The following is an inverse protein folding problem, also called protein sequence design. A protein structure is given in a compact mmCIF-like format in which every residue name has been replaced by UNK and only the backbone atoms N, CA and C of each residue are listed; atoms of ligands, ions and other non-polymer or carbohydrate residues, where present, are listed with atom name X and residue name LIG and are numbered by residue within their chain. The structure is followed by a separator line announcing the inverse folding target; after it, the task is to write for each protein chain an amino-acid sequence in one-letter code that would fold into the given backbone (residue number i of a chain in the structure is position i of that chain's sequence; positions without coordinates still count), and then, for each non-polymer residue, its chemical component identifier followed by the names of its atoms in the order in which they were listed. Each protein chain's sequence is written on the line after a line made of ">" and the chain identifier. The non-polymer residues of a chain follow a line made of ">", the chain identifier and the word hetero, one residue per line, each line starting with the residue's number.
data_IF_703424673044
#
_entry.id   IF_703424673044
#
_cell.length_a   1.000
_cell.length_b   1.000
_cell.length_c   1.000
_cell.angle_alpha   90.00
_cell.angle_beta   90.00
_cell.angle_gamma   90.00
#
_symmetry.space_group_name_H-M   'P 1'
#
loop_
_entity.id
_entity.type
_entity.pdbx_description
1 polymer ?
#
# COMPACT_ATOMS: atom_id res chain seq x y z
N UNK A 1 -6.58 -5.63 -15.44
CA UNK A 1 -5.03 -6.48 -15.46
C UNK A 1 -5.97 -7.73 -16.61
N UNK A 2 -4.59 -8.05 -17.04
CA UNK A 2 -4.67 -9.43 -17.67
C UNK A 2 -3.30 -9.68 -18.13
N UNK A 3 -3.67 -10.88 -18.32
CA UNK A 3 -2.58 -11.73 -19.28
C UNK A 3 -2.05 -11.03 -20.96
N UNK A 4 -0.58 -11.04 -20.92
CA UNK A 4 -0.16 -10.13 -22.14
C UNK A 4 -0.71 -11.37 -22.68
N UNK A 5 -0.62 -10.76 -23.96
CA UNK A 5 -1.14 -12.24 -25.17
C UNK A 5 -1.93 -11.35 -26.50
N UNK A 6 -2.10 -12.22 -27.39
CA UNK A 6 -3.34 -11.98 -28.58
C UNK A 6 -4.36 -12.32 -28.27
N UNK A 7 -5.05 -11.33 -28.98
CA UNK A 7 -7.01 -11.36 -28.66
C UNK A 7 -7.62 -10.47 -27.71
N UNK A 8 -8.73 -10.47 -27.75
CA UNK A 8 -9.86 -8.95 -27.35
C UNK A 8 -9.65 -9.54 -25.62
N UNK A 9 -9.38 -10.72 -24.89
CA UNK A 9 -9.33 -11.20 -23.85
C UNK A 9 -7.99 -11.31 -23.03
N UNK A 10 -6.69 -10.01 -23.88
CA UNK A 10 -5.39 -9.78 -23.27
C UNK A 10 -4.61 -8.70 -23.02
N UNK A 11 -3.75 -8.56 -22.84
CA UNK A 11 -3.07 -7.32 -22.70
C UNK A 11 -2.29 -6.88 -23.88
N UNK A 12 -2.24 -6.18 -24.90
CA UNK A 12 -1.72 -5.64 -26.25
C UNK A 12 -1.99 -4.50 -26.61
N UNK A 13 -1.01 -3.98 -27.45
CA UNK A 13 -1.66 -2.85 -27.76
C UNK A 13 -2.90 -2.26 -28.19
N UNK A 14 -3.63 -3.29 -28.90
CA UNK A 14 -4.91 -2.52 -29.30
C UNK A 14 -5.50 -2.60 -28.56
N UNK A 15 -5.50 -3.33 -27.12
CA UNK A 15 -6.80 -2.88 -26.19
C UNK A 15 -6.14 -2.53 -25.03
N UNK A 16 -4.77 -1.84 -25.40
CA UNK A 16 -4.57 -0.98 -24.41
C UNK A 16 -4.96 0.49 -25.55
N UNK A 17 -4.80 0.52 -26.89
CA UNK A 17 -5.41 1.65 -27.45
C UNK A 17 -6.76 2.18 -27.54
N UNK A 18 -7.62 0.91 -27.15
CA UNK A 18 -8.87 1.29 -27.35
C UNK A 18 -9.40 1.59 -25.83
N UNK A 19 -8.83 1.41 -24.95
CA UNK A 19 -8.85 1.38 -23.37
C UNK A 19 -8.25 3.11 -23.27
N UNK A 20 -7.84 3.46 -23.92
CA UNK A 20 -7.13 4.96 -24.27
C UNK A 20 -7.82 5.39 -24.64
N UNK A 21 -8.44 5.45 -25.90
CA UNK A 21 -9.13 5.83 -27.18
C UNK A 21 -11.17 6.29 -26.52
N UNK A 22 -11.12 5.27 -25.63
CA UNK A 22 -12.34 5.35 -24.79
C UNK A 22 -12.30 6.28 -23.29
N UNK A 23 -11.00 6.49 -22.85
CA UNK A 23 -10.81 7.47 -21.97
C UNK A 23 -10.60 9.22 -22.57
N UNK A 24 -9.59 9.05 -23.62
CA UNK A 24 -9.93 10.34 -24.39
C UNK A 24 -11.25 10.96 -25.17
N UNK A 25 -11.76 10.12 -25.64
CA UNK A 25 -13.66 10.35 -25.84
C UNK A 25 -14.00 10.78 -24.38
N UNK A 26 -13.88 10.37 -23.16
CA UNK A 26 -14.76 10.88 -22.15
C UNK A 26 -14.12 11.91 -21.70
N UNK A 27 -12.51 12.29 -21.65
CA UNK A 27 -12.30 13.50 -21.37
C UNK A 27 -12.39 14.73 -21.68
N UNK A 28 -12.47 14.47 -23.41
CA UNK A 28 -13.50 15.67 -24.28
C UNK A 28 -14.94 15.49 -23.76
N UNK A 29 -15.60 14.82 -23.68
CA UNK A 29 -17.23 15.04 -23.22
C UNK A 29 -17.23 15.48 -22.03
N UNK A 30 -16.01 15.52 -21.33
CA UNK A 30 -16.08 16.16 -19.78
C UNK A 30 -15.83 17.36 -19.84
N UNK A 31 -14.93 17.91 -20.87
CA UNK A 31 -14.05 19.15 -21.25
C UNK A 31 -15.77 20.03 -21.81
N UNK A 32 -16.56 19.67 -22.31
CA UNK A 32 -17.79 20.58 -22.68
C UNK A 32 -18.58 20.63 -21.81
N UNK A 33 -18.91 20.09 -20.23
CA UNK A 33 -19.59 19.94 -19.17
C UNK A 33 -19.15 21.39 -18.27
N UNK A 34 -19.97 22.22 -17.29
CA UNK A 34 -19.69 22.90 -16.65
C UNK A 34 -19.62 22.54 -15.63
N UNK A 35 -17.35 23.20 -14.35
CA UNK A 35 -17.67 24.51 -14.95
C UNK A 35 -16.20 24.11 -15.39
N UNK A 36 -15.79 23.33 -16.57
CA UNK A 36 -14.44 23.09 -16.78
C UNK A 36 -14.56 24.43 -18.11
N UNK A 37 -13.47 25.27 -18.19
CA UNK A 37 -13.52 26.19 -19.47
C UNK A 37 -12.32 25.35 -20.40
N UNK A 38 -12.52 25.65 -21.33
CA UNK A 38 -12.21 24.95 -22.63
C UNK A 38 -10.44 24.87 -22.81
N UNK A 39 -9.89 25.60 -21.81
CA UNK A 39 -8.49 24.94 -21.63
C UNK A 39 -8.75 23.70 -20.58
N UNK A 40 -9.91 23.14 -20.53
CA UNK A 40 -9.22 21.60 -19.36
C UNK A 40 -8.53 20.89 -20.35
N UNK A 41 -8.60 20.42 -21.24
CA UNK A 41 -7.59 19.82 -22.29
C UNK A 41 -6.28 19.86 -22.13
N UNK A 42 -5.58 20.78 -22.01
CA UNK A 42 -4.66 21.86 -22.16
C UNK A 42 -4.16 20.96 -20.64
N UNK A 43 -4.47 20.83 -19.69
CA UNK A 43 -4.43 20.29 -18.50
C UNK A 43 -3.32 18.81 -18.83
N UNK A 44 -4.11 18.10 -19.88
CA UNK A 44 -3.04 16.85 -19.88
C UNK A 44 -3.52 15.72 -19.18
N UNK A 45 -2.76 14.51 -19.39
CA UNK A 45 -2.44 13.21 -18.48
C UNK A 45 -1.16 12.93 -18.14
N UNK A 46 -1.12 12.58 -17.48
CA UNK A 46 0.30 11.60 -16.77
C UNK A 46 -0.11 10.31 -16.49
N UNK A 47 1.13 9.70 -16.87
CA UNK A 47 1.66 8.33 -17.31
C UNK A 47 2.91 8.00 -16.62
N UNK A 48 2.22 6.97 -15.97
CA UNK A 48 3.82 5.68 -15.42
C UNK A 48 3.49 4.67 -15.10
N UNK A 49 4.48 3.84 -14.89
CA UNK A 49 4.50 2.44 -15.30
C UNK A 49 5.55 1.67 -14.56
N UNK A 50 5.70 0.32 -14.11
CA UNK A 50 6.52 -0.52 -13.28
C UNK A 50 7.21 -1.50 -14.19
N UNK A 51 8.20 -1.71 -13.97
CA UNK A 51 9.42 -2.85 -14.56
C UNK A 51 8.57 -3.88 -15.29
N UNK A 52 7.04 -4.27 -15.66
CA UNK A 52 7.02 -5.32 -16.44
C UNK A 52 6.92 -5.99 -17.64
N UNK A 53 7.20 -6.53 -18.20
CA UNK A 53 7.02 -6.87 -19.39
C UNK A 53 5.88 -6.09 -20.14
N UNK A 54 6.62 -5.35 -21.46
CA UNK A 54 5.81 -4.50 -22.60
C UNK A 54 5.08 -3.12 -21.52
N UNK A 55 5.52 -2.50 -20.15
CA UNK A 55 5.20 -1.58 -18.99
C UNK A 55 5.60 -0.21 -20.46
N UNK A 56 6.79 -0.29 -20.45
CA UNK A 56 7.28 1.18 -21.47
C UNK A 56 6.76 1.18 -22.85
N UNK A 57 6.20 0.01 -23.88
CA UNK A 57 5.62 0.29 -25.15
C UNK A 57 4.00 0.25 -24.91
N UNK A 58 3.65 0.23 -23.56
CA UNK A 58 1.95 0.45 -23.68
C UNK A 58 2.27 1.93 -23.60
N UNK A 59 2.85 2.25 -22.09
CA UNK A 59 3.00 3.84 -22.02
C UNK A 59 3.21 4.88 -22.60
N UNK A 60 3.70 4.43 -24.14
CA UNK A 60 4.54 5.21 -25.34
C UNK A 60 3.24 5.19 -26.48
N UNK A 61 2.82 4.18 -26.31
CA UNK A 61 1.03 3.55 -26.74
C UNK A 61 -0.26 4.56 -26.43
N UNK A 62 -0.08 4.68 -25.05
CA UNK A 62 -1.29 5.83 -24.79
C UNK A 62 -0.99 6.96 -25.12
N UNK A 63 0.54 7.26 -24.89
CA UNK A 63 1.17 8.89 -25.15
C UNK A 63 0.59 9.61 -26.45
N UNK A 64 0.88 8.23 -27.45
CA UNK A 64 0.81 8.74 -28.95
C UNK A 64 -0.67 8.69 -29.40
N UNK A 65 -1.33 7.70 -28.27
CA UNK A 65 -3.25 7.77 -28.68
C UNK A 65 -3.49 9.11 -28.35
N UNK A 66 -3.52 9.52 -27.07
CA UNK A 66 -3.68 10.89 -26.66
C UNK A 66 -3.28 11.94 -26.95
N UNK A 67 -2.16 12.06 -27.73
CA UNK A 67 -1.92 12.84 -28.68
C UNK A 67 -2.37 12.99 -30.22
N UNK A 68 -2.98 11.98 -30.44
CA UNK A 68 -3.25 12.42 -31.83
C UNK A 68 -4.89 13.18 -31.68
N UNK A 69 -5.40 13.12 -30.29
CA UNK A 69 -6.61 14.17 -29.99
C UNK A 69 -6.29 15.63 -29.37
N UNK A 70 -4.82 15.79 -29.80
CA UNK A 70 -4.07 16.89 -28.93
C UNK A 70 -4.19 17.38 -27.77
N UNK A 71 -3.92 15.59 -27.02
CA UNK A 71 -3.91 16.21 -25.40
C UNK A 71 -2.65 15.45 -24.88
N UNK A 72 -2.32 16.48 -24.55
CA UNK A 72 -0.53 16.60 -23.95
C UNK A 72 -0.59 15.79 -23.02
N UNK A 73 0.85 14.91 -23.26
CA UNK A 73 1.14 13.71 -21.93
C UNK A 73 2.51 14.19 -21.14
N UNK A 74 2.11 13.67 -20.20
CA UNK A 74 3.54 13.64 -19.18
C UNK A 74 3.83 12.09 -18.73
N UNK A 75 4.82 11.69 -19.63
CA UNK A 75 5.45 10.18 -19.31
C UNK A 75 6.92 10.39 -18.48
N UNK A 76 6.51 9.47 -17.03
CA UNK A 76 7.99 9.21 -16.87
C UNK A 76 9.45 8.61 -17.53
N UNK A 77 10.37 9.08 -17.22
CA UNK A 77 11.60 8.50 -18.98
C UNK A 77 11.36 7.00 -18.29
N UNK A 78 11.50 6.58 -16.99
CA UNK A 78 11.82 5.21 -16.74
C UNK A 78 10.48 4.53 -15.44
N UNK A 79 10.74 3.67 -14.92
CA UNK A 79 9.72 2.92 -14.05
C UNK A 79 9.70 4.06 -12.78
N UNK A 80 8.48 4.23 -12.31
CA UNK A 80 7.61 5.16 -11.29
C UNK A 80 6.64 4.37 -10.30
N UNK A 81 6.88 4.87 -9.03
CA UNK A 81 5.85 4.06 -8.14
C UNK A 81 4.11 5.07 -8.49
N UNK A 82 3.71 3.94 -8.15
CA UNK A 82 2.00 4.23 -8.08
C UNK A 82 1.77 5.52 -7.71
N UNK A 83 2.06 5.51 -6.18
CA UNK A 83 1.69 6.87 -5.50
C UNK A 83 2.57 8.00 -5.68
N UNK A 84 3.21 8.01 -6.86
CA UNK A 84 4.18 9.27 -7.42
C UNK A 84 3.77 9.70 -8.69
N UNK A 85 2.63 8.68 -9.52
CA UNK A 85 1.75 9.26 -10.46
C UNK A 85 0.47 10.00 -9.78
N UNK A 86 0.10 9.21 -8.44
CA UNK A 86 -1.20 9.83 -7.98
C UNK A 86 -0.51 11.65 -7.57
N UNK A 87 0.33 11.88 -7.13
CA UNK A 87 1.03 12.79 -6.39
C UNK A 87 1.64 13.71 -7.60
N UNK A 88 1.85 13.26 -9.14
CA UNK A 88 2.42 14.04 -10.19
C UNK A 88 1.23 14.55 -11.33
N UNK A 89 -0.05 13.94 -11.21
CA UNK A 89 -1.09 14.37 -11.30
C UNK A 89 -1.71 15.52 -10.55
N UNK A 90 -1.87 15.67 -9.58
CA UNK A 90 -2.06 16.59 -8.65
C UNK A 90 -1.01 17.59 -8.63
N UNK A 91 0.13 17.60 -9.14
CA UNK A 91 1.36 18.51 -8.56
C UNK A 91 1.46 19.43 -10.03
N UNK A 92 0.79 19.01 -11.17
CA UNK A 92 0.95 19.13 -12.75
C UNK A 92 -0.29 19.80 -12.94
N UNK A 93 -1.69 19.54 -12.46
CA UNK A 93 -2.74 19.88 -12.27
C UNK A 93 -2.85 18.93 -13.63
N UNK A 94 -2.99 17.72 -14.01
CA UNK A 94 -3.27 17.09 -15.12
C UNK A 94 -4.74 16.99 -14.72
N UNK A 95 -5.38 16.28 -15.84
CA UNK A 95 -7.16 16.05 -15.73
C UNK A 95 -7.32 14.46 -15.84
N UNK A 96 -5.87 13.67 -15.99
CA UNK A 96 -6.29 12.23 -15.08
C UNK A 96 -5.08 12.05 -15.08
N UNK A 97 -4.68 10.70 -14.97
CA UNK A 97 -3.41 9.90 -14.57
C UNK A 97 -3.89 8.39 -15.56
N UNK A 98 -2.71 7.82 -15.48
CA UNK A 98 -2.48 5.87 -16.02
C UNK A 98 -1.36 5.85 -15.75
N UNK A 99 -2.07 4.58 -14.61
CA UNK A 99 0.00 3.82 -14.72
C UNK A 99 -0.45 2.32 -15.13
N UNK A 100 0.99 1.92 -15.84
CA UNK A 100 0.49 0.96 -16.63
C UNK A 100 1.06 -0.46 -15.63
N UNK A 101 0.55 -1.22 -14.61
CA UNK A 101 1.04 -1.91 -13.87
C UNK A 101 0.21 -3.06 -13.44
N UNK A 102 0.50 -4.18 -13.17
CA UNK A 102 -0.51 -5.11 -12.43
C UNK A 102 0.11 -5.66 -11.08
N UNK A 103 0.53 -4.66 -10.28
CA UNK A 103 1.07 -4.43 -9.27
C UNK A 103 1.49 -5.72 -8.48
N UNK A 104 1.15 -6.92 -7.86
CA UNK A 104 1.92 -7.91 -7.52
C UNK A 104 1.37 -9.46 -8.10
N UNK A 105 1.00 -9.21 -9.07
CA UNK A 105 0.72 -10.48 -10.07
C UNK A 105 1.64 -10.51 -10.57
N UNK A 106 2.07 -12.30 -11.47
CA UNK A 106 2.84 -12.86 -11.97
C UNK A 106 3.36 -11.90 -12.97
N UNK A 107 4.27 -12.76 -13.72
CA UNK A 107 5.20 -11.72 -14.78
C UNK A 107 4.32 -11.52 -16.09
N UNK A 108 3.50 -12.67 -16.45
CA UNK A 108 2.80 -12.81 -17.31
C UNK A 108 1.47 -11.84 -17.56
N UNK A 109 1.19 -10.97 -16.37
CA UNK A 109 0.13 -10.15 -16.16
C UNK A 109 0.64 -8.31 -16.40
N UNK A 110 -0.01 -7.83 -17.37
CA UNK A 110 -0.22 -6.23 -17.10
C UNK A 110 -1.70 -5.59 -16.91
N UNK A 111 -1.37 -4.26 -16.59
CA UNK A 111 -2.61 -2.91 -16.36
C UNK A 111 -2.68 -2.40 -16.72
N UNK A 112 -3.79 -1.48 -16.81
CA UNK A 112 -4.04 -0.15 -17.23
C UNK A 112 -5.12 0.32 -16.12
N UNK A 113 -4.65 0.85 -15.29
CA UNK A 113 -5.01 1.84 -14.06
C UNK A 113 -5.64 3.32 -14.02
N UNK A 114 -6.48 3.84 -14.11
CA UNK A 114 -7.06 5.07 -14.34
C UNK A 114 -6.99 5.58 -13.06
N UNK A 115 -6.43 7.12 -13.05
CA UNK A 115 -6.74 8.10 -12.42
C UNK A 115 -7.45 9.43 -12.20
N UNK A 116 -8.33 10.29 -11.50
CA UNK A 116 -9.05 11.32 -11.43
C UNK A 116 -7.99 12.43 -11.70
N UNK A 117 -8.57 13.49 -11.48
CA UNK A 117 -7.60 15.00 -11.45
C UNK A 117 -7.50 15.64 -9.97
N UNK A 118 -7.79 14.60 -8.85
CA UNK A 118 -7.70 14.61 -7.87
C UNK A 118 -6.65 13.55 -7.29
N UNK A 119 -6.15 13.08 -8.10
CA UNK A 119 -4.63 12.03 -8.29
C UNK A 119 -5.15 10.57 -7.62
N UNK A 120 -6.46 10.22 -7.22
CA UNK A 120 -7.07 9.24 -6.58
C UNK A 120 -7.13 8.07 -8.12
N UNK A 121 -7.53 6.93 -7.75
CA UNK A 121 -8.11 5.90 -8.74
C UNK A 121 -9.41 5.73 -8.75
N UNK A 122 -9.67 6.09 -10.32
CA UNK A 122 -11.38 6.54 -10.50
C UNK A 122 -12.02 5.58 -9.77
N UNK A 123 -13.54 5.76 -9.34
CA UNK A 123 -14.63 5.20 -8.53
C UNK A 123 -15.77 4.76 -10.05
N UNK A 124 -16.27 3.90 -9.50
CA UNK A 124 -17.28 2.73 -10.26
C UNK A 124 -18.08 3.60 -11.40
N UNK A 125 -18.55 5.23 -10.48
CA UNK A 125 -19.18 6.08 -11.27
C UNK A 125 -18.68 5.93 -12.61
N UNK A 126 -17.67 6.97 -12.48
CA UNK A 126 -16.76 7.07 -13.61
C UNK A 126 -16.14 6.30 -14.48
N UNK A 127 -15.49 5.01 -13.86
CA UNK A 127 -15.20 3.83 -14.31
C UNK A 127 -16.31 3.45 -15.47
N UNK A 128 -17.29 3.10 -14.96
CA UNK A 128 -19.02 3.17 -16.23
C UNK A 128 -18.71 3.77 -16.79
N UNK A 129 -18.84 4.93 -16.72
CA UNK A 129 -19.14 5.92 -17.77
C UNK A 129 -17.82 6.04 -18.97
N UNK A 130 -16.42 5.37 -18.66
CA UNK A 130 -15.49 5.41 -19.38
C UNK A 130 -15.40 4.16 -20.18
N UNK A 131 -16.04 3.16 -19.65
CA UNK A 131 -16.44 1.62 -20.28
C UNK A 131 -17.24 1.76 -21.13
N UNK A 132 -18.78 3.27 -20.86
CA UNK A 132 -19.40 3.23 -21.50
C UNK A 132 -18.35 3.91 -23.41
N UNK A 133 -17.84 4.88 -23.36
CA UNK A 133 -17.02 4.76 -24.43
C UNK A 133 -15.92 3.88 -25.00
N UNK A 134 -15.48 3.25 -24.38
CA UNK A 134 -14.73 2.08 -25.11
C UNK A 134 -15.70 1.02 -25.45
N UNK A 135 -16.92 0.70 -25.23
CA UNK A 135 -17.58 -0.59 -25.77
C UNK A 135 -17.93 0.60 -27.16
N UNK A 136 -18.40 1.41 -27.24
CA UNK A 136 -18.65 2.45 -28.79
C UNK A 136 -17.99 1.87 -29.72
N UNK A 137 -16.39 1.79 -29.41
CA UNK A 137 -15.33 1.75 -30.12
C UNK A 137 -15.28 0.09 -30.80
N UNK A 138 -15.78 0.19 -31.78
CA UNK A 138 -15.68 -1.38 -32.67
C UNK A 138 -15.21 -1.31 -33.82
N UNK A 139 -14.63 -0.67 -34.24
CA UNK A 139 -13.63 -0.68 -35.34
C UNK A 139 -11.97 -0.03 -35.03
N UNK A 140 -11.15 -1.00 -34.84
CA UNK A 140 -9.51 -0.39 -34.63
C UNK A 140 -9.01 0.52 -34.96
N UNK A 141 -9.40 0.45 -36.69
CA UNK A 141 -8.42 1.08 -37.65
C UNK A 141 -8.91 2.80 -37.46
N UNK A 142 -10.06 2.89 -36.74
CA UNK A 142 -10.42 4.29 -35.95
C UNK A 142 -9.56 5.09 -35.00
N UNK A 143 -8.71 4.12 -34.04
CA UNK A 143 -7.98 4.64 -33.14
C UNK A 143 -6.97 4.78 -33.79
N UNK A 144 -6.43 6.57 -33.64
CA UNK A 144 -5.26 7.16 -34.20
C UNK A 144 -3.68 7.12 -33.28
N UNK A 145 -2.87 7.12 -34.03
CA UNK A 145 -1.86 7.38 -32.97
C UNK A 145 -0.70 8.59 -34.00
N UNK A 146 -0.45 9.36 -32.87
CA UNK A 146 0.43 10.95 -33.97
C UNK A 146 2.21 9.99 -33.74
N UNK A 147 2.82 9.92 -34.70
CA UNK A 147 4.10 9.71 -34.79
C UNK A 147 4.83 11.01 -33.53
N UNK A 148 5.62 9.92 -33.22
CA UNK A 148 6.26 10.37 -31.96
C UNK A 148 7.10 11.75 -32.09
N UNK A 149 8.14 12.11 -33.11
CA UNK A 149 8.52 12.91 -33.64
C UNK A 149 7.72 14.02 -33.68
N UNK A 150 6.63 14.11 -34.08
CA UNK A 150 5.41 14.88 -34.68
C UNK A 150 4.20 15.59 -33.18
N UNK A 151 4.81 14.36 -32.11
CA UNK A 151 4.04 14.57 -30.89
C UNK A 151 5.18 15.40 -30.18
N UNK A 152 6.10 15.34 -30.09
CA UNK A 152 7.48 15.96 -29.49
C UNK A 152 6.91 17.29 -29.94
N UNK A 153 7.27 18.10 -30.89
CA UNK A 153 7.27 18.88 -32.26
C UNK A 153 6.29 19.90 -31.69
N UNK A 154 4.93 19.09 -31.35
CA UNK A 154 3.55 19.97 -30.65
C UNK A 154 4.08 19.95 -29.42
N UNK A 155 4.18 19.84 -28.75
CA UNK A 155 4.74 19.68 -27.40
C UNK A 155 3.69 18.71 -26.49
N UNK A 156 2.71 17.96 -27.49
CA UNK A 156 2.21 16.75 -27.48
C UNK A 156 2.40 15.72 -26.50
N UNK A 157 3.82 15.38 -26.44
CA UNK A 157 4.39 14.13 -25.41
C UNK A 157 5.86 15.05 -25.20
N UNK A 158 5.85 15.06 -23.50
CA UNK A 158 6.52 15.22 -22.61
C UNK A 158 7.37 14.23 -21.69
N UNK A 159 8.02 14.23 -21.71
CA UNK A 159 8.69 13.54 -20.72
C UNK A 159 9.20 14.18 -19.58
N UNK A 160 8.90 13.48 -18.36
CA UNK A 160 9.21 13.84 -16.79
C UNK A 160 10.06 12.87 -16.09
N UNK A 161 10.59 13.72 -15.37
CA UNK A 161 11.24 12.64 -14.12
C UNK A 161 11.80 13.51 -13.00
N UNK A 162 13.46 13.62 -13.06
CA UNK A 162 13.65 14.40 -11.66
C UNK A 162 12.72 15.51 -11.18
N UNK A 163 13.01 16.67 -11.59
CA UNK A 163 12.07 17.94 -11.76
C UNK A 163 10.69 17.73 -10.66
N UNK A 164 10.05 16.61 -11.03
CA UNK A 164 8.63 16.14 -10.23
C UNK A 164 9.12 15.49 -9.36
N UNK A 165 10.16 14.41 -9.44
CA UNK A 165 10.39 13.67 -8.31
C UNK A 165 11.14 14.24 -7.01
N UNK A 166 11.91 15.16 -7.10
CA UNK A 166 12.27 15.74 -6.13
C UNK A 166 11.14 16.80 -5.44
N UNK A 167 10.05 17.44 -5.91
CA UNK A 167 8.62 17.64 -5.57
C UNK A 167 8.63 17.08 -4.77
N UNK A 168 7.89 15.60 -5.15
CA UNK A 168 7.52 14.55 -4.38
C UNK A 168 8.16 13.91 -3.23
N UNK A 169 9.45 13.62 -3.09
CA UNK A 169 10.86 13.60 -2.17
C UNK A 169 10.57 14.36 -1.25
N UNK A 170 10.13 15.55 -1.20
CA UNK A 170 10.42 16.74 -0.39
C UNK A 170 9.16 16.79 0.60
N UNK A 171 7.89 16.21 -0.40
CA UNK A 171 6.77 16.25 0.26
C UNK A 171 6.93 15.09 1.26
N UNK A 172 7.43 13.71 0.49
CA UNK A 172 7.37 12.83 1.49
C UNK A 172 8.12 13.20 2.62
N UNK A 173 9.26 13.56 3.11
CA UNK A 173 10.24 13.85 4.12
C UNK A 173 9.24 14.68 4.76
N UNK A 174 8.63 15.82 4.19
CA UNK A 174 7.74 16.78 5.34
C UNK A 174 6.83 16.22 6.06
N UNK A 175 6.53 15.02 5.89
CA UNK A 175 5.89 13.69 6.75
C UNK A 175 6.38 13.16 8.05
N UNK A 176 7.77 13.71 7.72
CA UNK A 176 8.38 13.07 9.26
C UNK A 176 8.10 13.89 10.26
N UNK A 177 7.10 12.70 11.43
CA UNK A 177 6.80 13.56 12.94
C UNK A 177 8.05 14.14 13.59
N UNK A 178 8.73 13.37 13.93
CA UNK A 178 9.95 13.62 15.02
C UNK A 178 11.32 14.26 14.22
N UNK A 179 11.53 14.34 13.33
CA UNK A 179 12.73 15.01 13.06
C UNK A 179 13.67 16.00 13.60
N UNK A 180 12.53 17.05 13.83
CA UNK A 180 12.67 18.27 14.91
C UNK A 180 12.72 18.91 16.30
N UNK A 181 12.07 17.37 17.06
CA UNK A 181 12.28 17.04 18.50
C UNK A 181 13.62 16.54 18.94
N UNK A 182 13.83 16.78 20.21
CA UNK A 182 14.81 16.32 21.18
C UNK A 182 14.77 15.14 21.52
N UNK A 183 13.81 14.10 20.76
CA UNK A 183 13.86 12.32 20.80
C UNK A 183 14.79 12.33 19.44
N UNK A 184 15.92 12.01 19.67
CA UNK A 184 16.86 11.28 18.76
C UNK A 184 16.14 9.95 17.85
N UNK A 185 15.53 10.30 16.61
CA UNK A 185 15.37 8.71 15.88
C UNK A 185 16.79 8.14 15.92
N UNK A 186 16.90 7.51 16.30
CA UNK A 186 18.05 5.89 16.02
C UNK A 186 18.31 5.81 14.60
N UNK A 187 19.16 6.49 14.23
CA UNK A 187 19.81 6.91 12.80
C UNK A 187 20.66 5.44 12.27
N UNK A 188 21.33 5.19 13.17
CA UNK A 188 21.95 3.79 13.15
C UNK A 188 21.35 1.98 13.64
N UNK A 189 20.16 2.13 13.20
CA UNK A 189 19.28 0.99 12.85
C UNK A 189 19.99 0.80 11.53
N UNK A 190 19.75 -0.96 11.50
CA UNK A 190 20.23 -1.34 10.69
C UNK A 190 19.11 -1.79 9.91
N UNK A 191 18.62 -1.52 8.41
CA UNK A 191 17.44 -1.36 7.48
C UNK A 191 18.04 -2.75 6.78
N UNK A 192 17.49 -3.37 6.61
CA UNK A 192 17.24 -4.26 5.16
C UNK A 192 16.18 -3.85 4.39
N UNK A 193 16.04 -3.20 3.12
CA UNK A 193 15.17 -2.99 1.96
C UNK A 193 15.54 -4.19 0.99
N UNK A 194 14.40 -4.62 0.32
CA UNK A 194 14.29 -5.50 -1.03
C UNK A 194 13.20 -4.36 -1.65
N UNK A 195 13.37 -4.19 -2.85
CA UNK A 195 12.55 -3.80 -3.69
C UNK A 195 11.43 -4.38 -4.51
N UNK A 196 12.21 -5.97 -4.60
CA UNK A 196 11.63 -6.98 -5.46
C UNK A 196 11.38 -6.74 -6.76
N UNK A 197 12.42 -5.97 -7.03
CA UNK A 197 12.91 -5.32 -8.40
C UNK A 197 11.92 -4.43 -9.04
N UNK A 198 10.92 -3.40 -8.45
CA UNK A 198 9.92 -2.32 -7.95
C UNK A 198 10.59 -1.14 -8.21
N UNK A 199 9.66 -0.57 -8.28
CA UNK A 199 9.48 1.27 -8.81
C UNK A 199 10.47 1.54 -7.12
N UNK A 200 10.15 1.31 -6.62
CA UNK A 200 10.34 1.34 -5.24
C UNK A 200 12.02 1.54 -4.70
N UNK A 201 13.22 0.99 -5.30
CA UNK A 201 14.40 1.36 -5.28
C UNK A 201 14.73 2.25 -5.01
N UNK A 202 14.61 3.14 -6.09
CA UNK A 202 15.49 4.41 -5.78
C UNK A 202 14.79 5.92 -4.85
N UNK A 203 13.49 6.07 -5.07
CA UNK A 203 12.85 6.86 -4.05
C UNK A 203 13.41 6.13 -2.27
N UNK A 204 12.67 4.84 -2.03
CA UNK A 204 12.58 4.80 -0.83
C UNK A 204 14.16 4.98 -0.33
N UNK A 205 15.26 4.46 -0.82
CA UNK A 205 16.86 4.59 -0.61
C UNK A 205 17.12 6.02 -0.51
N UNK A 206 16.73 6.98 -1.49
CA UNK A 206 16.89 8.34 -1.57
C UNK A 206 16.54 9.37 -0.39
N UNK A 207 15.20 8.89 0.22
CA UNK A 207 14.70 9.42 1.48
C UNK A 207 15.44 8.86 2.58
N UNK A 208 15.71 7.19 2.30
CA UNK A 208 16.00 7.19 4.04
C UNK A 208 17.62 7.65 3.72
N UNK A 209 18.91 7.77 3.20
CA UNK A 209 19.99 8.53 3.28
C UNK A 209 20.26 9.50 3.85
N UNK A 210 19.07 10.64 2.55
CA UNK A 210 18.75 11.83 3.00
C UNK A 210 18.20 12.62 4.06
N UNK A 211 17.29 11.31 4.93
CA UNK A 211 16.98 11.31 6.41
C UNK A 211 17.98 11.23 7.00
N UNK A 212 19.21 10.58 6.68
CA UNK A 212 20.43 10.32 8.09
C UNK A 212 20.37 9.02 8.50
N UNK A 213 19.55 8.22 7.47
CA UNK A 213 19.89 6.66 7.92
C UNK A 213 21.11 6.17 7.05
N UNK A 214 22.16 5.80 8.17
CA UNK A 214 23.10 5.45 7.43
C UNK A 214 23.23 4.26 7.68
N UNK A 215 23.18 2.61 7.82
CA UNK A 215 23.06 1.35 7.70
C UNK A 215 21.62 1.32 7.15
N UNK A 216 21.47 1.63 5.80
CA UNK A 216 20.38 0.57 4.93
C UNK A 216 21.12 -0.32 3.59
N UNK A 217 20.68 -1.47 4.24
CA UNK A 217 21.30 -2.60 3.21
C UNK A 217 20.49 -3.03 1.78
N UNK A 218 20.46 -2.98 0.59
CA UNK A 218 19.50 -3.81 -0.48
C UNK A 218 19.84 -5.04 -0.70
N UNK A 219 18.97 -5.62 -0.75
CA UNK A 219 18.77 -7.06 -1.30
C UNK A 219 19.03 -6.81 -2.95
N UNK A 220 20.71 -6.94 -3.06
CA UNK A 220 21.42 -6.48 -4.51
C UNK A 220 20.53 -6.85 -5.93
N UNK A 221 20.06 -8.63 -5.04
CA UNK A 221 19.88 -9.53 -6.47
C UNK A 221 18.34 -8.71 -7.02
N UNK A 222 17.78 -8.37 -5.95
CA UNK A 222 15.94 -7.18 -6.38
C UNK A 222 16.45 -6.31 -7.15
N UNK A 223 17.45 -5.54 -6.57
CA UNK A 223 17.59 -3.89 -6.45
C UNK A 223 17.22 -3.63 -8.34
N UNK A 224 17.76 -4.26 -9.46
CA UNK A 224 17.50 -4.03 -10.46
C UNK A 224 16.13 -4.18 -10.85
N UNK A 225 15.55 -3.36 -11.87
CA UNK A 225 14.49 -3.93 -12.72
C UNK A 225 14.20 -5.41 -12.58
N UNK A 226 13.23 -6.28 -12.85
CA UNK A 226 13.65 -7.41 -13.58
C UNK A 226 11.82 -8.14 -13.82
N UNK A 227 11.57 -7.82 -15.53
CA UNK A 227 10.03 -8.10 -15.72
C UNK A 227 9.67 -9.27 -15.33
N UNK A 228 10.61 -10.64 -14.73
CA UNK A 228 10.25 -11.87 -14.80
C UNK A 228 10.36 -12.29 -13.44
N UNK A 229 10.74 -11.21 -12.32
CA UNK A 229 11.07 -11.04 -10.94
C UNK A 229 11.12 -12.64 -10.69
N UNK A 230 12.52 -12.58 -11.22
CA UNK A 230 13.25 -13.82 -10.97
C UNK A 230 14.27 -14.72 -9.93
N UNK A 231 14.07 -13.42 -8.74
CA UNK A 231 14.24 -14.20 -7.38
C UNK A 231 13.21 -14.92 -6.40
N UNK A 232 12.32 -14.45 -7.05
CA UNK A 232 10.55 -14.53 -6.10
C UNK A 232 9.16 -15.32 -6.82
N UNK A 233 9.31 -15.89 -6.62
CA UNK A 233 7.98 -16.56 -6.82
C UNK A 233 6.97 -15.79 -7.10
N UNK A 234 6.20 -14.93 -5.91
CA UNK A 234 5.56 -13.85 -6.60
C UNK A 234 6.13 -12.34 -5.91
N UNK A 235 5.98 -11.34 -6.50
CA UNK A 235 6.56 -10.21 -6.04
C UNK A 235 5.25 -9.28 -4.75
N UNK A 236 4.89 -10.42 -3.88
CA UNK A 236 3.79 -9.59 -2.94
C UNK A 236 4.54 -9.95 -1.42
N UNK A 237 4.78 -8.60 -0.82
CA UNK A 237 5.02 -8.79 0.13
C UNK A 237 4.13 -8.38 1.20
N UNK A 238 2.88 -9.36 1.11
CA UNK A 238 2.08 -10.08 1.95
C UNK A 238 2.58 -11.19 2.23
N UNK A 239 3.59 -11.57 1.52
CA UNK A 239 3.90 -13.14 1.90
C UNK A 239 5.25 -13.61 2.14
N UNK A 240 5.60 -14.21 3.41
CA UNK A 240 6.65 -14.29 3.95
C UNK A 240 8.00 -14.76 2.91
N UNK A 241 7.63 -15.66 1.94
CA UNK A 241 8.37 -16.12 0.88
C UNK A 241 8.68 -15.06 0.33
N UNK A 242 7.92 -13.97 -0.19
CA UNK A 242 9.16 -12.52 -0.62
C UNK A 242 9.92 -12.11 0.40
N UNK A 243 10.50 -12.75 1.69
CA UNK A 243 10.61 -11.58 2.33
C UNK A 243 12.58 -12.89 2.46
N UNK A 244 12.84 -14.07 1.74
CA UNK A 244 13.48 -14.86 2.16
C UNK A 244 15.22 -14.55 1.31
N UNK A 245 15.57 -13.86 0.56
CA UNK A 245 16.40 -13.36 0.14
C UNK A 245 17.00 -11.76 1.89
N UNK A 246 15.67 -11.10 1.72
CA UNK A 246 15.74 -10.07 2.96
C UNK A 246 15.93 -10.89 4.40
N UNK A 247 15.64 -11.67 4.83
CA UNK A 247 16.07 -12.58 5.70
C UNK A 247 17.57 -13.13 5.99
N UNK A 248 18.24 -13.54 4.60
CA UNK A 248 19.30 -14.01 4.91
C UNK A 248 20.31 -12.56 5.12
N UNK A 249 20.00 -11.36 4.05
CA UNK A 249 20.73 -10.28 4.21
C UNK A 249 20.94 -9.94 5.51
N UNK A 250 19.26 -9.91 6.01
CA UNK A 250 18.99 -9.07 7.70
C UNK A 250 19.83 -10.16 8.86
N UNK A 251 19.59 -11.45 8.26
CA UNK A 251 20.75 -12.14 9.48
C UNK A 251 22.62 -12.00 9.19
N UNK A 252 22.92 -11.92 7.83
CA UNK A 252 24.47 -11.32 7.94
C UNK A 252 24.63 -9.97 8.44
N UNK A 253 23.70 -8.77 8.44
CA UNK A 253 24.08 -7.60 8.72
C UNK A 253 24.00 -7.28 9.74
N UNK A 254 23.11 -8.08 10.71
CA UNK A 254 22.47 -7.63 12.02
C UNK A 254 21.15 -6.89 11.86
N UNK A 255 20.51 -6.72 10.70
CA UNK A 255 19.56 -5.86 10.62
C UNK A 255 18.31 -6.06 11.77
N UNK A 256 17.78 -5.09 12.17
CA UNK A 256 16.41 -5.07 13.28
C UNK A 256 14.85 -5.18 12.46
N UNK A 257 15.19 -4.61 10.88
CA UNK A 257 14.01 -4.49 10.57
C UNK A 257 14.10 -4.78 9.26
N UNK A 258 13.18 -5.47 8.50
CA UNK A 258 13.45 -5.55 6.85
C UNK A 258 11.99 -4.78 6.45
N UNK A 259 12.54 -4.52 5.03
CA UNK A 259 11.18 -3.87 4.51
C UNK A 259 11.37 -4.58 2.97
N UNK A 260 9.87 -4.56 2.79
CA UNK A 260 9.67 -5.02 1.45
C UNK A 260 8.30 -3.92 0.72
N UNK A 261 8.85 -3.68 -0.90
CA UNK A 261 7.99 -3.39 -1.39
C UNK A 261 7.42 -3.54 -2.71
N UNK A 262 6.31 -4.06 -3.10
CA UNK A 262 5.81 -4.40 -4.57
C UNK A 262 6.36 -3.99 -5.91
N UNK A 263 6.09 -4.47 -6.78
CA UNK A 263 6.69 -3.50 -8.01
C UNK A 263 6.21 -2.44 -8.38
N UNK A 264 4.83 -1.51 -8.28
CA UNK A 264 4.40 -0.46 -8.52
C UNK A 264 4.37 0.23 -6.91
N UNK A 265 5.38 -0.38 -5.87
CA UNK A 265 5.74 0.35 -4.52
C UNK A 265 4.14 1.19 -3.76
N UNK A 266 2.65 0.92 -3.90
CA UNK A 266 1.79 1.26 -3.15
C UNK A 266 1.51 0.25 -2.27
N UNK A 267 2.41 -0.71 -1.98
CA UNK A 267 2.14 -1.93 -0.75
C UNK A 267 3.30 -1.72 0.02
N UNK A 268 3.29 -2.05 1.12
CA UNK A 268 4.89 -1.82 2.08
C UNK A 268 4.68 -3.46 3.12
N UNK A 269 5.56 -4.16 2.82
CA UNK A 269 5.70 -5.70 3.63
C UNK A 269 6.79 -4.95 5.00
N UNK A 270 6.98 -5.36 6.18
CA UNK A 270 8.05 -5.73 7.18
C UNK A 270 7.83 -6.53 8.09
N UNK A 271 9.15 -6.60 8.61
CA UNK A 271 9.65 -7.70 9.27
C UNK A 271 10.53 -7.40 10.05
N UNK A 272 10.47 -7.78 11.39
CA UNK A 272 10.58 -7.14 12.65
C UNK A 272 11.65 -8.39 13.08
N UNK A 273 13.02 -8.21 13.76
CA UNK A 273 13.92 -9.28 14.62
C UNK A 273 13.37 -9.64 15.68
N UNK A 274 13.33 -10.97 15.96
CA UNK A 274 12.48 -11.63 17.18
C UNK A 274 13.68 -11.41 18.59
N UNK A 275 12.77 -10.59 19.45
CA UNK A 275 13.92 -10.40 20.76
C UNK A 275 13.84 -11.52 21.23
N UNK A 276 15.62 -11.11 22.06
CA UNK A 276 16.16 -12.59 22.77
C UNK A 276 15.26 -12.85 23.62
N UNK A 277 14.46 -14.51 24.04
CA UNK A 277 14.10 -15.31 24.42
C UNK A 277 15.31 -15.99 25.12
N UNK A 278 15.78 -15.61 26.53
CA UNK A 278 16.49 -16.69 27.42
C UNK A 278 15.74 -16.62 27.85
N UNK A 279 15.01 -18.11 27.85
CA UNK A 279 14.09 -18.63 28.76
C UNK A 279 15.08 -19.26 29.67
N UNK A 280 15.28 -18.50 30.90
CA UNK A 280 16.14 -19.13 32.01
C UNK A 280 14.27 -20.18 32.52
N UNK A 281 14.72 -21.50 32.32
CA UNK A 281 13.66 -22.61 33.25
C UNK A 281 13.87 -22.13 34.51
N UNK A 282 12.72 -21.51 34.92
CA UNK A 282 12.19 -21.47 36.51
C UNK A 282 11.37 -22.22 36.75
N UNK A 283 11.83 -23.57 36.51
CA UNK A 283 11.47 -24.68 37.14
C UNK A 283 11.70 -25.13 38.40
N UNK A 284 11.67 -23.69 39.66
CA UNK A 284 12.05 -23.91 41.22
C UNK A 284 11.68 -22.76 41.84
N UNK A 285 10.65 -22.93 42.80
CA UNK A 285 9.99 -21.69 43.45
C UNK A 285 8.13 -21.85 43.01
N UNK A 286 7.30 -22.45 43.29
CA UNK A 286 7.56 -22.52 45.38
C UNK A 286 6.42 -23.88 45.29
N UNK A 287 6.89 -24.93 46.16
CA UNK A 287 5.93 -25.32 47.31
C UNK A 287 6.32 -24.49 48.51
N UNK A 288 5.18 -23.67 49.15
CA UNK A 288 4.74 -23.75 50.61
C UNK A 288 3.48 -22.83 50.17
N UNK A 289 2.14 -23.74 51.03
CA UNK A 289 1.24 -22.67 51.82
C UNK A 289 -0.01 -23.46 52.83
N UNK A 290 0.67 -24.03 53.75
CA UNK A 290 0.07 -24.24 54.56
C UNK A 290 -1.76 -24.51 54.23
N UNK A 291 -2.10 -25.55 54.38
CA UNK A 291 -3.33 -26.25 55.41
C UNK A 291 -3.80 -25.15 56.38
N UNK A 292 -4.69 -24.51 56.47
CA UNK A 292 -5.77 -23.93 57.43
C UNK A 292 -7.06 -24.05 57.32
N UNK A 293 -7.82 -24.83 57.79
CA UNK A 293 -9.85 -25.01 57.42
C UNK A 293 -10.17 -23.66 58.34
N UNK A 294 -11.38 -23.11 57.74
CA UNK A 294 -11.80 -21.82 58.46
C UNK A 294 -13.43 -22.89 58.45
N UNK A 295 -14.00 -23.29 60.10
CA UNK A 295 -15.66 -23.66 59.49
C UNK A 295 -16.61 -23.17 58.67
N UNK A 296 -17.43 -23.72 58.21
CA UNK A 296 -18.71 -23.49 58.01
C UNK A 296 -20.36 -23.24 58.81
N UNK A 297 -21.01 -22.61 58.86
CA UNK A 297 -21.89 -21.84 59.61
C UNK A 297 -23.19 -21.53 58.77
N UNK A 298 -24.20 -22.31 59.08
CA UNK A 298 -25.79 -22.17 58.87
C UNK A 298 -26.29 -21.90 56.94
N UNK A 299 -27.09 -23.27 57.27
CA UNK A 299 -28.74 -23.34 57.44
C UNK A 299 -29.56 -23.49 55.78
N UNK A 300 -30.02 -24.72 55.87
CA UNK A 300 -31.64 -25.00 55.91
C UNK A 300 -32.05 -24.54 54.17
N UNK A 301 -32.50 -24.89 53.16
CA UNK A 301 -34.27 -25.96 53.48
C UNK A 301 -34.28 -27.18 52.46
N UNK A 302 -34.85 -28.17 53.04
CA UNK A 302 -35.70 -28.62 51.95
C UNK A 302 -35.54 -30.16 51.33
N UNK A 303 -36.69 -31.41 51.76
CA UNK A 303 -36.55 -32.80 50.89
C UNK A 303 -37.14 -33.05 49.69
N UNK A 304 -37.36 -33.92 48.68
CA UNK A 304 -37.64 -34.70 48.47
C UNK A 304 -37.49 -35.44 47.08
N UNK A 305 -37.37 -36.91 47.06
CA UNK A 305 -37.55 -37.65 45.93
C UNK A 305 -36.52 -38.08 45.00
N UNK A 306 -35.77 -39.43 45.06
CA UNK A 306 -34.92 -39.87 44.13
C UNK A 306 -35.63 -39.81 42.26
N UNK A 307 -34.54 -39.46 41.95
CA UNK A 307 -33.91 -40.60 40.28
C UNK A 307 -32.74 -40.75 40.36
N UNK A 308 -32.23 -41.53 40.01
CA UNK A 308 -30.77 -42.37 39.88
C UNK A 308 -30.53 -42.15 38.31
N UNK A 309 -29.31 -41.38 37.76
CA UNK A 309 -28.75 -41.19 37.15
C UNK A 309 -27.28 -41.64 37.45
N UNK A 310 -26.67 -42.33 37.46
CA UNK A 310 -24.94 -42.33 37.16
C UNK A 310 -24.61 -42.28 36.07
N UNK A 311 -23.84 -41.37 35.77
CA UNK A 311 -22.39 -41.44 34.74
C UNK A 311 -21.53 -42.22 34.77
N UNK A 312 -21.29 -43.35 34.59
CA UNK A 312 -19.62 -44.04 34.71
C UNK A 312 -18.27 -42.77 34.89
N UNK A 313 -17.44 -42.98 35.52
CA UNK A 313 -16.46 -42.31 35.46
C UNK A 313 -15.32 -42.52 34.33
N UNK A 314 -15.49 -41.96 32.90
CA UNK A 314 -14.35 -42.10 32.69
C UNK A 314 -12.97 -41.21 32.18
N UNK A 315 -11.87 -41.89 33.03
CA UNK A 315 -10.52 -41.16 33.14
C UNK A 315 -10.24 -41.29 32.37
N UNK A 316 -9.87 -39.74 31.86
CA UNK A 316 -8.77 -39.82 30.64
C UNK A 316 -7.57 -39.38 31.03
N UNK A 317 -6.49 -40.51 30.44
CA UNK A 317 -5.22 -40.01 30.82
C UNK A 317 -4.95 -38.88 30.41
N UNK A 318 -3.63 -38.88 31.37
CA UNK A 318 -2.76 -37.30 31.20
C UNK A 318 -1.88 -37.44 30.61
N UNK A 319 -1.85 -37.36 29.22
CA UNK A 319 -1.20 -36.70 27.89
C UNK A 319 -0.30 -35.90 28.04
N UNK A 320 0.72 -35.50 28.69
CA UNK A 320 1.20 -34.30 28.42
C UNK A 320 1.87 -34.29 27.21
N UNK A 321 1.06 -33.90 26.17
CA UNK A 321 1.66 -33.92 24.39
C UNK A 321 2.75 -32.49 24.58
N UNK A 322 3.75 -32.60 24.95
CA UNK A 322 4.69 -32.08 24.49
C UNK A 322 4.90 -31.67 23.17
N UNK A 323 4.19 -30.66 22.59
CA UNK A 323 4.83 -30.02 21.00
C UNK A 323 6.23 -29.55 21.60
N UNK A 324 7.02 -30.33 20.91
CA UNK A 324 8.61 -29.58 20.45
C UNK A 324 8.23 -28.27 19.68
N UNK A 325 8.67 -27.36 20.72
CA UNK A 325 8.72 -25.87 20.14
C UNK A 325 9.94 -25.98 19.64
N UNK A 326 10.52 -25.83 18.55
CA UNK A 326 11.78 -25.39 17.52
C UNK A 326 12.16 -24.58 18.49
N UNK A 327 13.63 -24.63 19.21
CA UNK A 327 14.30 -23.32 19.69
C UNK A 327 14.49 -22.34 18.47
N UNK A 328 13.75 -21.36 18.37
CA UNK A 328 14.15 -20.71 17.52
C UNK A 328 15.36 -19.74 17.59
N UNK A 329 16.23 -19.57 16.64
CA UNK A 329 17.55 -19.24 16.38
C UNK A 329 17.18 -17.68 17.10
N UNK A 330 18.36 -17.05 17.68
CA UNK A 330 18.30 -15.69 17.92
C UNK A 330 18.38 -14.51 16.80
N UNK A 331 18.55 -15.08 15.72
CA UNK A 331 18.38 -14.38 14.55
C UNK A 331 17.15 -14.55 13.57
N UNK A 332 16.13 -15.38 14.08
CA UNK A 332 14.54 -15.03 13.73
C UNK A 332 14.46 -13.62 13.21
N UNK A 333 13.40 -13.91 12.30
CA UNK A 333 12.75 -12.35 11.81
C UNK A 333 11.17 -12.95 11.58
N UNK A 334 9.63 -12.09 12.12
CA UNK A 334 9.03 -11.64 12.14
C UNK A 334 8.04 -11.47 11.17
N UNK A 335 7.72 -12.06 10.35
CA UNK A 335 6.95 -10.82 8.97
C UNK A 335 5.31 -10.47 9.65
N UNK A 336 5.31 -9.44 9.63
CA UNK A 336 4.18 -8.67 10.43
C UNK A 336 2.48 -8.52 8.93
N UNK A 337 1.89 -8.63 9.79
CA UNK A 337 0.60 -8.76 8.62
C UNK A 337 0.30 -7.43 8.49
N UNK A 338 -0.30 -7.03 7.39
CA UNK A 338 -1.03 -5.65 7.46
C UNK A 338 -1.84 -4.56 8.53
N UNK A 339 -2.57 -5.31 9.23
CA UNK A 339 -3.64 -4.99 10.06
C UNK A 339 -1.90 -4.79 11.41
N UNK A 340 -1.41 -5.60 11.56
CA UNK A 340 0.03 -5.21 12.36
C UNK A 340 0.62 -4.04 12.39
N UNK A 341 1.41 -4.20 11.23
CA UNK A 341 1.65 -2.96 10.55
C UNK A 341 0.96 -1.16 10.86
N UNK A 342 -0.30 -1.78 9.99
CA UNK A 342 -1.17 -0.48 9.99
C UNK A 342 -1.61 -0.10 11.56
N UNK A 343 -1.87 -0.73 12.47
CA UNK A 343 -1.66 -0.56 14.05
C UNK A 343 -0.74 -0.06 14.39
N UNK A 344 1.13 0.03 14.20
CA UNK A 344 1.74 0.34 14.72
C UNK A 344 2.10 1.69 14.47
N UNK A 345 2.11 1.70 12.79
CA UNK A 345 2.23 3.28 12.22
C UNK A 345 0.94 4.33 12.82
N UNK A 346 -0.40 3.69 12.94
CA UNK A 346 -1.37 4.46 13.53
C UNK A 346 -0.91 5.00 14.75
N UNK A 347 -0.40 3.87 15.68
CA UNK A 347 -0.26 4.03 16.99
C UNK A 347 0.71 5.20 17.29
N UNK A 348 1.88 5.02 16.14
CA UNK A 348 2.98 6.19 15.91
C UNK A 348 2.87 7.60 16.18
N UNK A 349 1.97 7.36 14.88
CA UNK A 349 1.14 8.60 14.13
C UNK A 349 0.49 9.12 15.71
N UNK A 350 -0.50 9.05 16.08
CA UNK A 350 -1.10 9.53 17.17
C UNK A 350 -0.88 9.83 18.20
N UNK A 351 0.12 9.17 18.85
CA UNK A 351 0.89 9.40 19.88
C UNK A 351 1.97 10.30 19.54
N UNK A 352 2.93 10.13 18.61
CA UNK A 352 3.83 11.72 18.30
C UNK A 352 3.27 12.66 18.33
N UNK A 353 2.53 12.92 17.26
CA UNK A 353 1.40 14.02 17.30
C UNK A 353 0.91 14.50 18.58
N UNK A 354 0.28 13.57 19.28
CA UNK A 354 -0.02 14.04 20.90
C UNK A 354 1.20 14.58 21.75
N UNK A 355 1.98 14.13 21.51
CA UNK A 355 3.10 14.24 22.83
C UNK A 355 3.74 15.84 21.85
N UNK A 356 3.57 16.11 20.84
CA UNK A 356 4.09 17.28 20.28
C UNK A 356 3.09 18.38 20.22
N UNK A 357 1.89 18.32 20.50
CA UNK A 357 0.75 19.21 21.03
C UNK A 357 0.52 19.42 19.27
N UNK A 358 0.54 18.31 18.34
CA UNK A 358 0.29 18.76 16.78
C UNK A 358 -0.69 17.70 16.56
N UNK A 359 -1.38 17.24 17.43
CA UNK A 359 -2.75 16.21 16.90
C UNK A 359 -4.26 17.29 16.68
N UNK A 360 -4.36 17.36 15.75
CA UNK A 360 -5.30 18.55 15.54
C UNK A 360 -6.79 17.84 16.35
N UNK A 361 -7.82 18.64 16.94
CA UNK A 361 -8.86 18.24 17.54
C UNK A 361 -10.03 17.51 16.24
N UNK A 362 -10.05 18.26 15.28
CA UNK A 362 -11.40 17.62 14.12
C UNK A 362 -10.12 16.41 13.03
N UNK A 363 -9.45 15.50 14.15
CA UNK A 363 -8.79 14.57 13.36
C UNK A 363 -9.34 13.19 12.73
N UNK A 364 -9.40 12.82 11.93
CA UNK A 364 -10.15 11.36 11.29
C UNK A 364 -8.89 10.17 10.66
N UNK A 365 -9.92 8.76 10.79
CA UNK A 365 -8.83 7.89 9.91
C UNK A 365 -10.06 7.32 9.43
N UNK A 366 -9.10 6.54 8.31
CA UNK A 366 -9.97 5.92 6.74
C UNK A 366 -8.95 4.49 6.98
N UNK A 367 -10.49 3.15 7.34
CA UNK A 367 -10.03 1.69 7.19
C UNK A 367 -11.01 1.22 6.34
N UNK A 368 -10.63 0.19 6.08
CA UNK A 368 -11.74 -0.80 5.20
C UNK A 368 -12.44 -2.09 6.25
N UNK A 369 -13.74 -2.19 5.51
CA UNK A 369 -14.43 -3.02 6.58
C UNK A 369 -14.46 -4.30 7.36
N UNK A 370 -12.70 -4.91 6.55
CA UNK A 370 -12.25 -6.05 6.74
C UNK A 370 -11.14 -5.52 7.77
N UNK A 371 -10.85 -4.85 7.69
CA UNK A 371 -9.35 -4.07 8.31
C UNK A 371 -9.68 -4.48 9.79
N UNK A 372 -8.77 -4.68 11.01
CA UNK A 372 -9.11 -4.56 12.93
C UNK A 372 -9.59 -4.00 13.12
N UNK A 373 -10.85 -3.65 13.95
CA UNK A 373 -11.29 -2.92 14.95
C UNK A 373 -10.38 -2.28 15.99
N UNK A 374 -8.90 -2.75 16.00
CA UNK A 374 -8.10 -2.25 16.89
C UNK A 374 -7.18 -1.01 16.48
N UNK A 375 -7.59 -0.95 15.10
CA UNK A 375 -7.35 0.59 14.90
C UNK A 375 -8.12 1.72 15.36
N UNK A 376 -9.62 1.66 15.29
CA UNK A 376 -10.68 2.30 15.85
C UNK A 376 -10.56 2.63 17.56
N UNK A 377 -10.02 1.46 18.21
CA UNK A 377 -10.07 1.49 19.64
C UNK A 377 -9.19 2.80 20.13
N UNK A 378 -8.31 2.38 18.98
CA UNK A 378 -6.85 3.24 19.48
C UNK A 378 -7.19 4.81 19.03
N UNK A 379 -7.79 5.13 17.98
CA UNK A 379 -8.04 6.11 17.39
C UNK A 379 -9.12 6.92 18.33
N UNK A 380 -10.15 6.43 19.00
CA UNK A 380 -11.11 6.73 20.25
C UNK A 380 -10.08 7.29 21.22
N UNK A 381 -9.24 6.44 21.85
CA UNK A 381 -8.10 6.60 22.86
C UNK A 381 -7.77 8.11 22.95
N UNK A 382 -7.40 8.54 21.36
CA UNK A 382 -7.39 9.70 21.39
C UNK A 382 -7.98 10.92 20.99
N UNK A 383 -9.05 10.84 20.82
CA UNK A 383 -10.26 11.27 20.48
C UNK A 383 -10.14 12.41 18.56
N UNK A 384 -10.04 10.89 17.91
CA UNK A 384 -9.86 10.66 16.61
C UNK A 384 -10.81 10.20 16.13
N UNK A 385 -11.40 10.89 15.28
CA UNK A 385 -12.87 9.94 14.43
C UNK A 385 -12.51 8.29 13.62
N UNK A 386 -13.12 7.74 13.24
CA UNK A 386 -13.17 6.56 12.58
C UNK A 386 -13.63 6.79 11.56
N UNK A 387 -13.53 6.39 10.07
CA UNK A 387 -14.55 6.16 9.00
C UNK A 387 -14.29 4.89 8.37
N UNK A 388 -15.07 3.79 7.78
CA UNK A 388 -15.44 2.65 7.47
C UNK A 388 -15.45 2.83 6.25
N UNK A 389 -14.90 2.19 5.11
CA UNK A 389 -15.07 1.75 3.88
C UNK A 389 -15.28 0.58 2.97
N UNK A 390 -15.68 0.23 2.33
CA UNK A 390 -15.65 -0.96 1.02
C UNK A 390 -13.78 -1.22 0.89
N UNK A 391 -13.14 -2.45 0.66
CA UNK A 391 -11.88 -3.02 0.43
C UNK A 391 -11.87 -2.07 -1.31
N UNK A 392 -9.93 -1.64 -0.71
CA UNK A 392 -9.46 -0.89 -2.36
C UNK A 392 -9.38 0.25 -1.74
N UNK A 393 -8.19 1.11 -2.23
CA UNK A 393 -7.67 2.15 -1.53
C UNK A 393 -8.24 3.31 -2.13
N UNK A 394 -8.91 2.49 -3.67
CA UNK A 394 -9.68 3.63 -4.05
C UNK A 394 -10.49 4.80 -3.29
N UNK A 395 -11.23 3.89 -2.72
CA UNK A 395 -12.52 4.01 -1.86
C UNK A 395 -11.84 4.60 -0.13
N UNK A 396 -10.60 4.28 0.37
CA UNK A 396 -10.25 4.93 1.13
C UNK A 396 -10.08 6.42 0.96
N UNK A 397 -9.37 6.58 -0.42
CA UNK A 397 -9.35 7.82 -0.82
C UNK A 397 -10.03 9.33 -0.98
N UNK A 398 -11.44 8.66 -1.38
CA UNK A 398 -12.69 8.60 -2.02
C UNK A 398 -13.02 9.26 -0.35
N UNK A 399 -13.30 8.32 0.41
CA UNK A 399 -13.57 8.86 1.84
C UNK A 399 -13.07 10.00 2.64
N UNK A 400 -11.36 9.63 2.47
CA UNK A 400 -10.59 11.37 2.80
C UNK A 400 -10.94 12.47 2.39
N UNK A 401 -11.18 12.46 0.35
CA UNK A 401 -11.64 13.34 -0.13
C UNK A 401 -12.89 14.20 0.39
N UNK A 402 -14.20 13.17 0.37
CA UNK A 402 -15.16 13.65 0.84
C UNK A 402 -15.51 14.27 2.32
N UNK A 403 -14.70 13.19 3.08
CA UNK A 403 -14.79 13.91 4.53
C UNK A 403 -14.07 15.29 4.64
N UNK A 404 -13.12 15.41 3.81
CA UNK A 404 -12.59 17.05 4.20
C UNK A 404 -13.23 18.05 3.31
N UNK A 405 -14.41 17.41 2.24
CA UNK A 405 -14.43 18.84 1.43
C UNK A 405 -16.23 19.19 2.41
N UNK A 406 -16.87 17.58 2.77
CA UNK A 406 -17.96 18.17 3.42
C UNK A 406 -17.89 18.49 4.91
N UNK A 407 -17.08 17.69 5.90
CA UNK A 407 -16.70 18.28 7.17
C UNK A 407 -15.49 18.47 7.75
N UNK A 408 -14.71 19.08 6.64
CA UNK A 408 -13.86 20.18 7.28
C UNK A 408 -12.61 19.58 8.13
N UNK A 409 -12.67 18.23 7.97
CA UNK A 409 -11.69 17.33 9.45
C UNK A 409 -10.46 16.83 8.34
N UNK A 410 -9.91 17.29 9.45
CA UNK A 410 -8.27 16.78 8.60
C UNK A 410 -7.93 15.20 9.05
N UNK A 411 -7.65 14.51 7.83
CA UNK A 411 -6.87 13.53 7.76
C UNK A 411 -5.56 12.99 7.73
N UNK A 412 -5.42 11.83 8.97
CA UNK A 412 -4.16 11.61 9.81
C UNK A 412 -3.70 10.01 9.03
N UNK A 413 -4.77 9.99 8.87
CA UNK A 413 -4.12 7.79 8.51
C UNK A 413 -5.20 7.37 7.70
N UNK A 414 -5.07 6.19 6.80
CA UNK A 414 -6.02 5.70 6.29
C UNK A 414 -5.39 4.19 5.87
N UNK A 415 -5.76 3.22 5.79
CA UNK A 415 -5.16 1.75 5.64
C UNK A 415 -6.18 0.26 5.20
N UNK A 416 -5.58 -0.49 4.50
CA UNK A 416 -6.00 -1.92 4.55
C UNK A 416 -5.46 -2.56 4.74
N UNK A 417 -5.47 -3.72 5.20
CA UNK A 417 -4.93 -4.92 5.89
C UNK A 417 -4.58 -6.24 4.57
N UNK A 418 -4.31 -5.35 3.50
CA UNK A 418 -3.44 -5.78 2.07
C UNK A 418 -2.41 -4.68 2.32
N UNK A 419 -1.65 -4.42 3.27
CA UNK A 419 -0.21 -3.17 3.47
C UNK A 419 -0.34 -2.57 2.50
N UNK A 420 -1.45 -1.83 2.42
CA UNK A 420 -1.63 -0.46 1.70
C UNK A 420 -1.93 0.65 2.76
N UNK A 421 -1.20 1.80 2.82
CA UNK A 421 -1.34 3.04 4.16
C UNK A 421 -0.84 4.11 3.19
N UNK A 422 -1.65 5.22 3.64
CA UNK A 422 -1.57 6.91 3.08
C UNK A 422 -1.58 7.37 4.80
N UNK A 423 -0.47 8.56 4.22
CA UNK A 423 -0.59 9.40 5.17
C UNK A 423 -0.15 11.18 4.10
N UNK A 424 -1.06 11.83 4.95
CA UNK A 424 -0.81 13.04 4.04
C UNK A 424 -1.96 13.33 2.51
N UNK A 425 -2.18 14.23 2.30
CA UNK A 425 -3.51 14.59 1.33
C UNK A 425 -2.59 14.94 0.24
N UNK A 426 -1.23 14.65 -0.45
CA UNK A 426 -0.90 15.29 -1.77
C UNK A 426 -0.51 13.62 -2.24
N UNK A 427 -0.93 12.57 -1.73
CA UNK A 427 -1.37 11.48 -3.02
C UNK A 427 -2.70 10.81 -2.23
N UNK A 428 -3.73 10.30 -3.41
CA UNK A 428 -4.75 9.92 -3.07
C UNK A 428 -4.31 8.54 -4.46
#
# INVERSE_FOLDING_TARGET
>A
RGKIGMGTNRMNIYTVSRATQGLTDYLIEESQQQPYPQSYLDRGVVIAYDCRHKSREFSETIALVLAASNIKTYLFEDVRPTPELSFAVRHLHAIAGIVVTASHNPPEYNGYKVYGPDGGQIIPEIADRVIAHINRIKDYSLIKKLDRPAAVQKGLFNIIGPEVDEVYLRKVKELAIRDKDRIEIDKTIRIVYTPLHGAGNIPIRKILKERGFSNVFVVEEQAQPDPNFSTVESPNPEYPAAFELAIKLGQKVNAEILIATDPDADRIGMAVRNPFHHCEDHSVIARNDNDEAIPSNNKNVGQASRLSFRPSSMSFPSSSMSFPRKRESSNSFTVLNGNQVGILLLHYILSSKKELNQLPPNGFIVKTVVTSDMSKIIADSFGVDTYETLTGFKFICNMEKNVQEKEGKEFLFGYEESIGYLTGDFVR
#
